data_IF_867068143732
#
_entry.id   IF_867068143732
#
_cell.length_a   1.000
_cell.length_b   1.000
_cell.length_c   1.000
_cell.angle_alpha   90.00
_cell.angle_beta   90.00
_cell.angle_gamma   90.00
#
_symmetry.space_group_name_H-M   'P 1'
#
loop_
_entity.id
_entity.type
_entity.pdbx_description
1 polymer ?
#
# COMPACT_ATOMS: atom_id res chain seq x y z
N UNK A 1 -14.56 -20.69 27.04
CA UNK A 1 -14.23 -19.82 26.03
C UNK A 1 -14.54 -19.97 24.68
N UNK A 2 -15.99 -19.65 24.49
CA UNK A 2 -17.17 -20.07 23.27
C UNK A 2 -16.59 -19.53 22.09
N UNK A 3 -15.95 -20.56 21.24
CA UNK A 3 -15.17 -19.90 20.20
C UNK A 3 -16.23 -18.82 18.65
N UNK A 4 -15.95 -17.47 19.38
CA UNK A 4 -17.08 -16.35 18.44
C UNK A 4 -16.85 -16.21 17.27
N UNK A 5 -16.11 -17.20 16.33
CA UNK A 5 -15.66 -17.22 15.27
C UNK A 5 -16.65 -17.80 14.19
N UNK A 6 -17.38 -18.54 15.12
CA UNK A 6 -18.99 -19.36 14.59
C UNK A 6 -19.99 -18.92 14.61
N UNK A 7 -20.42 -18.08 15.53
CA UNK A 7 -21.32 -17.15 15.58
C UNK A 7 -22.50 -16.85 14.52
N UNK A 8 -22.97 -17.17 13.97
CA UNK A 8 -23.82 -16.87 12.97
C UNK A 8 -24.66 -15.30 13.30
N UNK A 9 -24.87 -14.04 12.36
CA UNK A 9 -24.66 -12.79 13.41
C UNK A 9 -25.21 -12.46 12.11
N UNK A 10 -26.53 -11.16 12.08
CA UNK A 10 -27.36 -10.35 10.77
C UNK A 10 -26.72 -9.46 10.48
N UNK A 11 -26.80 -8.66 9.34
CA UNK A 11 -26.02 -8.08 8.68
C UNK A 11 -25.89 -6.76 9.38
N UNK A 12 -27.27 -6.07 10.13
CA UNK A 12 -26.95 -5.41 11.07
C UNK A 12 -25.78 -4.91 12.15
N UNK A 13 -26.34 -6.36 12.80
CA UNK A 13 -24.70 -6.30 14.06
C UNK A 13 -23.58 -6.43 13.17
N UNK A 14 -23.61 -6.72 12.53
CA UNK A 14 -22.06 -6.99 11.32
C UNK A 14 -21.68 -5.59 11.07
N UNK A 15 -22.38 -5.31 10.76
CA UNK A 15 -22.34 -3.62 9.71
C UNK A 15 -22.07 -2.71 11.18
N UNK A 16 -22.59 -2.79 12.35
CA UNK A 16 -22.98 -2.19 13.21
C UNK A 16 -21.58 -1.13 13.40
N UNK A 17 -20.22 -1.95 13.80
CA UNK A 17 -18.85 -1.45 13.71
C UNK A 17 -17.94 -0.55 12.63
N UNK A 18 -18.92 -0.62 11.48
CA UNK A 18 -18.48 0.09 10.34
C UNK A 18 -19.30 1.81 10.79
N UNK A 19 -18.10 2.69 9.57
CA UNK A 19 -18.16 3.79 10.02
C UNK A 19 -19.32 4.32 9.31
N UNK A 20 -20.20 3.87 8.32
CA UNK A 20 -21.24 3.87 7.26
C UNK A 20 -22.05 2.46 7.68
N UNK A 21 -23.04 2.72 8.49
CA UNK A 21 -23.08 1.26 8.79
C UNK A 21 -25.09 0.25 7.95
N UNK A 22 -25.68 1.77 7.48
CA UNK A 22 -26.77 2.18 6.56
C UNK A 22 -26.08 1.75 4.99
N UNK A 23 -25.07 2.53 4.92
CA UNK A 23 -24.30 1.81 3.45
C UNK A 23 -23.74 0.30 3.42
N UNK A 24 -23.14 -0.22 4.88
CA UNK A 24 -22.48 -0.82 4.97
C UNK A 24 -23.32 -2.63 4.30
N UNK A 25 -24.88 -2.45 5.31
CA UNK A 25 -26.07 -3.40 5.21
C UNK A 25 -26.49 -3.21 3.70
N UNK A 26 -26.54 -1.91 2.91
CA UNK A 26 -26.94 -1.94 1.14
C UNK A 26 -26.11 -2.70 0.70
N UNK A 27 -24.92 -3.01 1.08
CA UNK A 27 -24.03 -3.63 0.23
C UNK A 27 -24.26 -5.31 0.15
N UNK A 28 -24.77 -5.81 1.33
CA UNK A 28 -24.91 -7.09 1.65
C UNK A 28 -26.44 -7.29 1.76
N UNK A 29 -26.88 -8.53 0.45
CA UNK A 29 -28.25 -9.17 0.56
C UNK A 29 -29.22 -9.39 1.92
N UNK A 30 -30.19 -9.01 2.31
CA UNK A 30 -30.96 -8.84 3.75
C UNK A 30 -30.95 -10.64 4.68
N UNK A 31 -30.68 -11.21 3.43
CA UNK A 31 -31.38 -12.46 4.07
C UNK A 31 -30.15 -13.22 4.44
N UNK A 32 -29.03 -13.14 3.59
CA UNK A 32 -27.24 -13.28 4.57
C UNK A 32 -27.08 -12.93 5.69
N UNK A 33 -27.26 -14.65 6.67
CA UNK A 33 -26.74 -14.65 7.76
C UNK A 33 -25.79 -15.30 7.59
N UNK A 34 -24.59 -14.85 7.95
CA UNK A 34 -23.19 -16.00 8.16
C UNK A 34 -22.45 -15.70 9.02
N UNK A 35 -21.20 -16.10 9.53
CA UNK A 35 -20.03 -15.53 10.23
C UNK A 35 -19.74 -14.31 10.06
N UNK A 36 -18.75 -13.83 10.67
CA UNK A 36 -18.12 -12.55 10.91
C UNK A 36 -16.97 -12.68 9.58
N UNK A 37 -16.11 -13.90 9.58
CA UNK A 37 -15.42 -13.84 8.83
C UNK A 37 -15.54 -13.67 7.64
N UNK A 38 -17.25 -14.09 7.13
CA UNK A 38 -17.63 -14.26 5.93
C UNK A 38 -17.98 -13.13 5.26
N UNK A 39 -18.36 -12.52 6.32
CA UNK A 39 -18.82 -10.05 6.28
C UNK A 39 -17.54 -10.01 5.33
N UNK A 40 -16.43 -10.23 6.18
CA UNK A 40 -15.50 -9.61 6.15
C UNK A 40 -14.60 -10.13 4.40
N UNK A 41 -14.75 -11.50 4.47
CA UNK A 41 -14.25 -12.01 2.59
C UNK A 41 -15.42 -10.73 2.13
N UNK A 42 -16.74 -11.58 2.25
CA UNK A 42 -17.20 -10.83 1.18
C UNK A 42 -17.34 -9.44 0.93
N UNK A 43 -16.99 -8.31 1.51
CA UNK A 43 -16.96 -7.19 1.42
C UNK A 43 -15.51 -6.61 1.08
N UNK A 44 -14.17 -7.71 1.49
CA UNK A 44 -12.82 -7.60 0.64
C UNK A 44 -13.03 -8.06 -1.00
N UNK A 45 -14.12 -9.24 -1.28
CA UNK A 45 -14.24 -9.01 -2.31
C UNK A 45 -15.17 -8.46 -3.06
N UNK A 46 -15.99 -8.20 -2.67
CA UNK A 46 -16.83 -6.88 -3.42
C UNK A 46 -15.84 -5.66 -3.80
N UNK A 47 -15.02 -5.22 -2.46
CA UNK A 47 -14.07 -4.03 -2.64
C UNK A 47 -13.15 -4.06 -3.89
N UNK A 48 -12.38 -5.58 -4.17
CA UNK A 48 -11.94 -6.23 -5.17
C UNK A 48 -12.63 -6.11 -6.52
N UNK A 49 -13.66 -6.21 -6.67
CA UNK A 49 -14.42 -5.68 -8.15
C UNK A 49 -14.48 -4.12 -8.49
N UNK A 50 -15.04 -3.47 -7.26
CA UNK A 50 -15.53 -2.24 -7.36
C UNK A 50 -13.90 -1.56 -7.81
N UNK A 51 -12.69 -2.00 -7.86
CA UNK A 51 -11.36 -1.15 -7.70
C UNK A 51 -11.24 -1.53 -9.23
N UNK A 52 -11.42 -2.80 -9.50
CA UNK A 52 -11.06 -3.45 -11.43
C UNK A 52 -11.87 -2.62 -12.12
N UNK A 53 -13.51 -2.60 -12.14
CA UNK A 53 -14.02 -2.06 -12.33
C UNK A 53 -14.20 -0.27 -12.30
N UNK A 54 -13.41 0.13 -11.51
CA UNK A 54 -12.71 1.98 -11.73
C UNK A 54 -11.33 1.78 -12.35
N UNK A 55 -10.80 0.90 -11.96
CA UNK A 55 -9.30 1.18 -12.73
C UNK A 55 -9.87 1.12 -14.33
N UNK A 56 -10.95 0.33 -14.63
CA UNK A 56 -11.52 -0.02 -16.05
C UNK A 56 -11.62 1.23 -16.60
N UNK A 57 -12.71 2.16 -15.37
CA UNK A 57 -13.12 3.29 -16.36
C UNK A 57 -12.54 4.33 -16.24
N UNK A 58 -11.11 4.65 -15.33
CA UNK A 58 -9.91 5.50 -15.96
C UNK A 58 -9.77 5.38 -16.73
N UNK A 59 -9.17 4.17 -17.00
CA UNK A 59 -8.34 3.57 -18.49
C UNK A 59 -9.27 3.78 -19.89
N UNK A 60 -10.35 3.69 -19.29
CA UNK A 60 -11.48 4.20 -20.75
C UNK A 60 -11.22 5.76 -20.55
N UNK A 61 -11.41 6.62 -19.63
CA UNK A 61 -11.39 7.90 -19.64
C UNK A 61 -9.99 8.50 -20.35
N UNK A 62 -9.31 8.26 -20.39
CA UNK A 62 -7.88 8.45 -20.34
C UNK A 62 -7.61 7.89 -21.97
N UNK A 63 -7.94 6.80 -22.61
CA UNK A 63 -7.51 6.21 -24.07
C UNK A 63 -9.20 6.81 -24.59
N UNK A 64 -10.22 7.50 -24.18
CA UNK A 64 -11.74 8.25 -24.80
C UNK A 64 -10.87 10.02 -25.11
N UNK A 65 -10.46 10.57 -24.24
CA UNK A 65 -10.20 11.71 -24.09
C UNK A 65 -8.58 12.16 -24.56
N UNK A 66 -8.40 12.35 -26.08
CA UNK A 66 -6.63 12.17 -26.59
C UNK A 66 -6.50 13.76 -26.72
N UNK A 67 -7.18 14.97 -25.82
CA UNK A 67 -7.51 16.86 -25.71
C UNK A 67 -7.75 16.74 -23.94
N UNK A 68 -6.87 16.08 -23.28
CA UNK A 68 -6.96 16.28 -22.26
C UNK A 68 -5.99 17.04 -21.70
N UNK A 69 -6.09 18.49 -20.58
CA UNK A 69 -5.19 19.27 -20.19
C UNK A 69 -4.29 18.47 -19.71
N UNK A 70 -2.84 18.67 -19.83
CA UNK A 70 -1.61 17.98 -18.93
C UNK A 70 -1.63 17.53 -17.78
N UNK A 71 -2.03 18.57 -17.02
CA UNK A 71 -2.55 18.46 -15.31
C UNK A 71 -3.62 17.24 -15.05
N UNK A 72 -4.60 17.48 -15.66
CA UNK A 72 -5.64 16.32 -16.06
C UNK A 72 -5.07 15.03 -16.42
N UNK A 73 -4.88 14.80 -17.17
CA UNK A 73 -3.91 13.40 -17.75
C UNK A 73 -2.78 13.06 -16.50
N UNK A 74 -1.98 13.72 -15.99
CA UNK A 74 -1.61 13.40 -15.26
C UNK A 74 -1.88 12.84 -13.97
N UNK A 75 -2.97 13.84 -13.53
CA UNK A 75 -3.78 13.04 -12.06
C UNK A 75 -4.52 12.07 -12.81
N UNK A 76 -5.05 11.58 -13.72
CA UNK A 76 -5.44 10.65 -14.72
C UNK A 76 -4.57 9.39 -14.36
N UNK A 77 -3.79 9.73 -14.98
CA UNK A 77 -2.65 8.19 -14.84
C UNK A 77 -2.00 7.86 -13.44
N UNK A 78 -2.29 8.90 -12.54
CA UNK A 78 -1.71 8.60 -11.27
C UNK A 78 -2.69 7.86 -10.13
N UNK A 79 -3.82 8.44 -10.75
CA UNK A 79 -5.13 7.70 -10.07
C UNK A 79 -5.64 6.20 -10.76
N UNK A 80 -4.89 5.75 -11.72
CA UNK A 80 -4.79 4.60 -12.48
C UNK A 80 -3.70 3.85 -11.93
N UNK A 81 -2.94 4.20 -11.37
CA UNK A 81 -1.99 3.70 -10.90
C UNK A 81 -2.09 3.13 -9.43
N UNK A 82 -2.79 3.72 -8.62
CA UNK A 82 -3.16 3.96 -7.44
C UNK A 82 -4.58 2.81 -7.35
N UNK A 83 -5.31 2.56 -8.07
CA UNK A 83 -6.64 1.76 -8.63
C UNK A 83 -6.00 0.34 -8.53
N UNK A 84 -4.70 0.41 -8.97
CA UNK A 84 -4.43 -0.68 -9.60
C UNK A 84 -3.61 -1.40 -8.74
N UNK A 85 -2.67 -0.87 -7.99
CA UNK A 85 -2.47 -0.79 -6.44
C UNK A 85 -3.52 -1.51 -5.45
N UNK A 86 -4.39 -0.99 -4.95
CA UNK A 86 -5.18 -1.38 -4.63
C UNK A 86 -6.25 -2.36 -5.19
N UNK A 87 -6.17 -2.76 -6.38
CA UNK A 87 -6.32 -3.83 -6.91
C UNK A 87 -5.57 -4.96 -6.67
N UNK A 88 -4.44 -4.95 -6.73
CA UNK A 88 -3.29 -5.95 -5.75
C UNK A 88 -3.51 -6.12 -4.69
N UNK A 89 -3.75 -4.99 -3.68
CA UNK A 89 -3.52 -5.09 -2.67
C UNK A 89 -4.76 -5.81 -1.99
N UNK A 90 -6.19 -5.49 -2.57
CA UNK A 90 -7.50 -6.20 -2.44
C UNK A 90 -7.12 -8.00 -2.88
N UNK A 91 -6.32 -8.21 -3.87
CA UNK A 91 -6.31 -9.24 -4.07
C UNK A 91 -5.33 -10.12 -3.18
N UNK A 92 -4.39 -9.55 -2.82
CA UNK A 92 -3.37 -10.46 -1.85
C UNK A 92 -4.43 -10.90 -0.57
N UNK A 93 -4.95 -9.51 0.11
CA UNK A 93 -5.83 -9.39 0.89
C UNK A 93 -6.95 -10.70 0.74
N UNK A 94 -7.33 -10.77 0.16
CA UNK A 94 -8.37 -11.99 -0.39
C UNK A 94 -7.98 -13.35 -0.31
N UNK A 95 -6.87 -13.12 -1.11
CA UNK A 95 -6.00 -14.98 -0.76
C UNK A 95 -5.60 -15.11 0.55
N UNK A 96 -5.93 -14.45 0.97
CA UNK A 96 -5.09 -14.11 2.82
C UNK A 96 -6.16 -15.11 3.44
N UNK A 97 -6.89 -13.91 3.33
CA UNK A 97 -8.44 -14.46 4.07
C UNK A 97 -9.32 -15.51 3.67
N UNK A 98 -9.01 -16.10 2.50
CA UNK A 98 -9.50 -17.20 2.03
C UNK A 98 -9.14 -18.91 2.35
N UNK A 99 -7.68 -18.37 2.41
CA UNK A 99 -6.71 -19.67 3.12
C UNK A 99 -6.84 -20.02 3.68
N UNK A 100 -7.66 -19.85 5.06
CA UNK A 100 -8.04 -20.18 6.52
C UNK A 100 -9.68 -20.07 6.62
N UNK A 101 -10.44 -21.21 7.14
CA UNK A 101 -11.72 -20.54 7.68
C UNK A 101 -11.63 -20.08 9.11
N UNK A 102 -10.11 -20.08 9.81
CA UNK A 102 -9.92 -19.72 11.30
C UNK A 102 -9.08 -18.79 11.95
N UNK A 103 -8.89 -18.73 12.26
CA UNK A 103 -7.67 -17.59 12.84
C UNK A 103 -6.43 -17.14 11.88
N UNK A 104 -6.06 -16.05 11.56
CA UNK A 104 -4.70 -16.08 10.40
C UNK A 104 -3.56 -15.65 11.85
N UNK A 105 -2.19 -16.12 11.44
CA UNK A 105 -1.10 -15.67 12.29
C UNK A 105 -1.14 -14.03 12.24
N UNK A 106 -0.80 -13.69 13.56
CA UNK A 106 -0.69 -11.62 13.61
C UNK A 106 0.15 -11.11 12.63
N UNK A 107 1.27 -11.88 12.07
CA UNK A 107 2.26 -11.32 10.95
C UNK A 107 0.69 -11.18 9.54
N UNK A 108 0.06 -12.12 9.28
CA UNK A 108 -0.90 -12.23 8.49
C UNK A 108 -2.04 -11.01 8.71
N UNK A 109 -2.24 -10.86 9.91
CA UNK A 109 -3.41 -9.83 10.38
C UNK A 109 -2.59 -8.53 10.08
N UNK A 110 -1.23 -8.28 10.42
CA UNK A 110 -1.02 -6.93 10.39
C UNK A 110 -0.48 -6.88 8.81
N UNK A 111 -0.33 -7.53 7.77
CA UNK A 111 -0.30 -7.19 6.79
C UNK A 111 -1.55 -6.47 5.99
N UNK A 112 -2.19 -8.13 6.02
CA UNK A 112 -3.94 -7.58 6.17
C UNK A 112 -4.39 -6.02 5.73
N UNK A 113 -3.86 -5.90 7.53
CA UNK A 113 -4.25 -4.67 8.14
C UNK A 113 -4.00 -3.26 7.60
N UNK A 114 -2.55 -3.56 7.46
CA UNK A 114 -1.40 -2.68 6.44
C UNK A 114 -2.46 -2.38 5.01
N UNK A 115 -2.26 -3.39 4.24
CA UNK A 115 -3.45 -3.47 3.08
C UNK A 115 -4.38 -3.01 2.53
N UNK A 116 -5.56 -3.29 3.44
CA UNK A 116 -6.86 -2.70 3.94
C UNK A 116 -6.89 -0.75 4.01
N UNK A 117 -5.12 -0.60 4.98
CA UNK A 117 -5.21 0.80 5.33
C UNK A 117 -5.09 1.51 4.11
N UNK A 118 -3.99 0.68 3.41
CA UNK A 118 -3.27 1.27 2.13
C UNK A 118 -4.37 1.81 0.94
N UNK A 119 -5.51 1.06 0.95
CA UNK A 119 -6.49 1.44 -0.60
C UNK A 119 -7.22 2.23 0.26
N UNK A 120 -7.35 2.88 1.41
CA UNK A 120 -8.19 3.84 1.82
C UNK A 120 -7.18 5.31 1.39
N UNK A 121 -6.09 4.81 1.96
CA UNK A 121 -4.97 6.23 1.18
C UNK A 121 -4.96 5.93 -0.02
N UNK A 122 -4.43 5.00 -0.83
CA UNK A 122 -4.62 5.20 -2.51
C UNK A 122 -5.99 6.19 -3.01
N UNK A 123 -7.20 5.15 -2.39
CA UNK A 123 -8.22 6.04 -3.04
C UNK A 123 -8.89 7.71 -2.72
N UNK A 124 -8.05 7.90 -1.26
CA UNK A 124 -8.23 9.57 -1.36
C UNK A 124 -7.07 9.55 -1.77
N UNK A 125 -6.17 9.62 -2.36
CA UNK A 125 -4.73 10.24 -2.99
C UNK A 125 -5.36 10.67 -4.41
N UNK A 126 -5.85 9.48 -5.46
CA UNK A 126 -6.74 9.51 -6.03
C UNK A 126 -7.30 10.73 -6.09
N UNK A 127 -8.60 10.62 -4.87
CA UNK A 127 -9.48 11.98 -5.28
C UNK A 127 -9.16 13.26 -5.47
N UNK A 128 -7.69 13.75 -4.29
CA UNK A 128 -7.54 14.35 -4.07
C UNK A 128 -6.73 15.26 -5.40
N UNK A 129 -5.83 14.11 -5.99
CA UNK A 129 -5.56 14.84 -7.76
C UNK A 129 -6.44 14.98 -8.60
N UNK A 130 -7.45 14.08 -8.64
CA UNK A 130 -8.53 14.20 -9.48
C UNK A 130 -9.30 15.59 -9.37
N UNK A 131 -9.37 15.89 -8.21
CA UNK A 131 -9.75 17.56 -7.05
C UNK A 131 -8.95 18.42 -7.67
N UNK A 132 -7.51 18.53 -7.80
CA UNK A 132 -6.71 19.37 -7.71
C UNK A 132 -6.77 19.88 -9.04
N UNK A 133 -6.81 18.72 -9.98
CA UNK A 133 -6.97 18.76 -11.40
C UNK A 133 -8.37 19.65 -12.01
N UNK A 134 -9.03 19.98 -10.89
CA UNK A 134 -10.31 20.25 -11.27
C UNK A 134 -11.16 19.21 -12.55
N UNK A 135 -10.67 17.85 -11.98
CA UNK A 135 -11.49 16.57 -13.05
C UNK A 135 -12.86 15.41 -12.40
N UNK A 136 -12.82 15.81 -11.14
CA UNK A 136 -13.34 14.88 -10.09
C UNK A 136 -14.65 15.08 -10.21
N UNK A 137 -15.05 16.51 -10.86
CA UNK A 137 -16.51 17.13 -10.91
C UNK A 137 -17.16 17.52 -12.19
N UNK A 138 -16.85 17.38 -13.50
CA UNK A 138 -16.76 17.42 -14.87
C UNK A 138 -17.56 16.74 -15.55
N UNK A 139 -18.34 16.00 -14.86
CA UNK A 139 -18.90 14.83 -15.45
C UNK A 139 -18.73 13.86 -16.42
N UNK A 140 -17.36 13.24 -15.57
CA UNK A 140 -16.98 11.73 -16.04
C UNK A 140 -17.31 10.41 -15.23
N UNK A 141 -18.49 10.28 -14.86
CA UNK A 141 -18.94 9.29 -13.85
C UNK A 141 -17.68 8.68 -13.25
N UNK A 142 -16.44 9.54 -12.93
CA UNK A 142 -15.71 9.22 -11.56
C UNK A 142 -15.75 9.21 -10.30
N UNK A 143 -16.68 10.21 -10.38
CA UNK A 143 -16.98 10.98 -8.89
C UNK A 143 -17.74 9.60 -7.94
N UNK A 144 -18.78 9.40 -8.10
CA UNK A 144 -20.21 8.07 -7.88
C UNK A 144 -18.90 7.00 -7.40
N UNK A 145 -17.99 6.62 -8.12
CA UNK A 145 -17.89 5.45 -8.00
C UNK A 145 -16.30 5.31 -6.79
N UNK A 146 -15.36 6.32 -6.82
CA UNK A 146 -14.59 7.06 -5.78
C UNK A 146 -15.43 6.74 -4.64
N UNK A 147 -16.59 7.62 -4.30
CA UNK A 147 -17.38 8.10 -3.36
C UNK A 147 -17.69 6.85 -2.16
N UNK A 148 -18.13 5.81 -3.84
CA UNK A 148 -19.04 5.06 -3.13
C UNK A 148 -17.57 4.05 -2.39
N UNK A 149 -16.50 3.81 -3.36
CA UNK A 149 -15.66 2.52 -3.48
C UNK A 149 -15.10 3.48 -2.20
N UNK A 150 -14.66 4.68 -1.20
CA UNK A 150 -14.00 5.14 -0.35
C UNK A 150 -14.69 4.12 1.13
N UNK A 151 -16.13 4.43 0.79
CA UNK A 151 -17.21 3.84 1.78
C UNK A 151 -17.50 2.46 2.05
N UNK A 152 -16.49 2.07 0.57
CA UNK A 152 -16.55 0.16 0.72
C UNK A 152 -15.46 -0.42 1.39
N UNK A 153 -14.05 0.36 0.68
CA UNK A 153 -12.69 -0.06 1.64
C UNK A 153 -12.90 0.41 3.23
N UNK A 154 -13.49 1.41 3.55
CA UNK A 154 -13.81 2.20 4.86
C UNK A 154 -14.21 0.59 5.43
N UNK A 155 -15.51 0.12 5.28
CA UNK A 155 -16.66 -0.52 5.79
C UNK A 155 -15.49 -2.00 5.86
N UNK A 156 -14.80 -2.41 4.47
CA UNK A 156 -13.79 -3.81 4.75
C UNK A 156 -12.62 -3.76 5.70
N UNK A 157 -12.15 -2.71 5.68
CA UNK A 157 -11.03 -1.88 6.92
C UNK A 157 -11.56 -2.63 8.44
N UNK A 158 -13.04 -1.78 8.62
CA UNK A 158 -13.58 -1.30 9.64
C UNK A 158 -14.12 -3.24 10.55
N UNK A 159 -14.49 -3.99 9.47
CA UNK A 159 -14.74 -5.02 10.04
C UNK A 159 -13.42 -6.00 10.12
N UNK A 160 -12.72 -5.64 9.35
CA UNK A 160 -11.51 -6.42 8.93
C UNK A 160 -10.60 -6.37 11.01
N UNK A 161 -10.42 -4.97 11.18
CA UNK A 161 -10.07 -4.78 12.25
C UNK A 161 -11.15 -5.03 13.81
N UNK A 162 -12.09 -5.26 13.66
CA UNK A 162 -12.76 -5.16 14.05
C UNK A 162 -12.74 -6.91 14.75
N UNK A 163 -12.79 -7.38 13.90
CA UNK A 163 -13.05 -9.33 14.13
C UNK A 163 -11.75 -10.25 13.92
N UNK A 164 -10.82 -9.70 13.48
CA UNK A 164 -9.66 -10.62 12.57
C UNK A 164 -8.30 -9.74 13.93
N UNK A 165 -8.22 -8.22 13.77
CA UNK A 165 -7.28 -8.02 14.85
C UNK A 165 -7.08 -7.61 16.70
N UNK A 166 -6.60 -9.01 17.39
CA UNK A 166 -6.27 -8.94 18.19
C UNK A 166 -6.80 -7.46 19.35
N UNK A 167 -8.01 -7.29 20.14
CA UNK A 167 -8.01 -6.01 21.00
C UNK A 167 -6.51 -6.40 21.99
N UNK A 168 -5.81 -5.01 21.78
CA UNK A 168 -4.96 -4.76 22.81
C UNK A 168 -5.48 -4.50 24.62
N UNK A 169 -5.33 -5.19 24.98
CA UNK A 169 -5.74 -4.94 26.48
C UNK A 169 -5.24 -3.47 27.14
N UNK A 170 -6.02 -2.60 27.48
CA UNK A 170 -5.73 -1.25 27.49
C UNK A 170 -4.64 -1.22 28.93
N UNK A 171 -3.11 -1.49 28.62
CA UNK A 171 -2.28 -1.26 29.79
C UNK A 171 -1.75 0.17 28.89
N UNK A 172 -1.23 1.30 29.88
CA UNK A 172 -0.02 2.16 29.25
C UNK A 172 0.67 1.75 28.72
N UNK A 173 0.64 1.97 27.52
CA UNK A 173 2.16 1.54 26.19
C UNK A 173 2.54 3.07 26.39
N UNK A 174 3.92 3.32 27.47
CA UNK A 174 4.79 4.65 26.64
C UNK A 174 5.53 4.48 25.70
N UNK A 175 5.62 5.68 24.73
CA UNK A 175 6.67 6.09 24.14
C UNK A 175 7.46 4.79 23.78
N UNK A 176 8.21 4.18 24.86
CA UNK A 176 9.24 3.43 25.06
C UNK A 176 8.75 2.07 23.65
N UNK A 177 7.34 1.92 23.35
CA UNK A 177 6.48 0.78 22.53
C UNK A 177 6.46 1.34 21.17
N UNK A 178 7.03 2.54 20.96
CA UNK A 178 7.21 2.64 19.03
C UNK A 178 8.02 1.46 18.58
N UNK A 179 7.40 0.70 17.80
CA UNK A 179 7.68 -0.65 17.21
C UNK A 179 8.60 -0.73 16.42
N UNK A 180 9.80 -0.91 17.74
CA UNK A 180 11.10 -0.65 17.37
C UNK A 180 12.00 -1.31 18.74
N UNK A 181 12.51 -2.60 18.16
CA UNK A 181 13.15 -3.52 19.38
C UNK A 181 14.44 -2.58 20.02
N UNK A 182 14.76 -3.17 21.33
CA UNK A 182 15.61 -2.60 22.05
C UNK A 182 17.25 -2.56 20.84
N UNK A 183 17.54 -2.92 19.85
CA UNK A 183 18.33 -2.66 18.81
C UNK A 183 17.88 -0.97 18.29
N UNK A 184 17.14 -0.69 18.28
CA UNK A 184 16.83 0.67 17.67
C UNK A 184 16.11 0.29 15.77
N UNK A 185 15.53 -0.95 15.91
CA UNK A 185 14.93 -1.00 14.38
C UNK A 185 13.42 -1.48 14.67
N UNK A 186 12.73 -1.16 13.43
CA UNK A 186 11.21 -1.42 13.95
C UNK A 186 10.92 -2.91 13.75
N UNK A 187 9.92 -3.51 14.47
CA UNK A 187 9.78 -4.83 14.95
C UNK A 187 9.11 -5.74 13.81
N UNK A 188 9.12 -4.56 12.52
CA UNK A 188 8.16 -5.40 11.47
C UNK A 188 9.65 -5.29 10.15
N UNK A 189 10.83 -5.07 10.78
CA UNK A 189 11.90 -5.24 10.03
C UNK A 189 12.20 -7.02 10.78
N UNK A 190 12.84 -7.51 9.58
CA UNK A 190 13.81 -8.97 9.98
C UNK A 190 14.90 -8.33 10.40
N UNK A 191 15.17 -9.15 12.23
CA UNK A 191 16.45 -8.71 12.56
C UNK A 191 17.80 -8.96 11.94
N UNK A 192 17.99 -10.21 11.23
CA UNK A 192 19.10 -10.81 10.52
C UNK A 192 19.08 -10.07 9.26
N UNK A 193 18.14 -9.15 8.71
CA UNK A 193 18.50 -7.85 7.94
C UNK A 193 20.03 -6.56 8.13
N UNK A 194 19.65 -6.82 9.12
CA UNK A 194 20.41 -5.46 9.97
C UNK A 194 21.34 -5.73 11.25
N UNK A 195 21.86 -7.22 11.62
CA UNK A 195 22.98 -7.46 12.26
C UNK A 195 24.29 -7.23 11.95
N UNK A 196 24.43 -5.63 12.17
CA UNK A 196 26.20 -5.25 11.95
C UNK A 196 26.92 -5.37 13.29
N UNK A 197 27.43 -6.50 13.34
CA UNK A 197 28.25 -6.81 14.50
C UNK A 197 30.26 -7.16 13.59
N UNK A 198 30.60 -6.58 13.54
CA UNK A 198 32.27 -6.54 14.01
C UNK A 198 32.71 -7.90 13.21
N UNK A 199 32.83 -7.63 11.26
CA UNK A 199 33.31 -7.96 11.75
C UNK A 199 33.00 -9.74 10.25
N UNK A 200 31.27 -9.78 10.35
CA UNK A 200 30.88 -10.81 9.80
C UNK A 200 29.62 -10.27 8.83
N UNK A 201 30.04 -10.88 7.45
CA UNK A 201 28.78 -10.85 6.25
C UNK A 201 27.41 -10.72 7.26
N UNK A 202 26.47 -9.64 6.06
CA UNK A 202 24.89 -10.06 6.23
C UNK A 202 24.44 -11.40 5.97
N UNK A 203 23.94 -11.79 6.88
CA UNK A 203 23.68 -13.22 6.88
C UNK A 203 21.73 -12.84 5.67
N UNK A 204 21.42 -12.00 5.13
CA UNK A 204 20.99 -11.50 3.87
C UNK A 204 20.96 -12.34 2.89
N UNK A 205 19.94 -13.06 2.68
CA UNK A 205 20.09 -13.88 1.02
C UNK A 205 19.52 -12.54 0.78
N UNK A 206 20.57 -12.14 -0.22
CA UNK A 206 20.70 -11.33 -1.60
C UNK A 206 21.11 -11.85 -2.80
N UNK A 207 20.26 -11.37 -3.72
CA UNK A 207 20.30 -12.05 -4.98
C UNK A 207 21.11 -10.81 -5.83
N UNK A 208 21.55 -9.74 -5.25
CA UNK A 208 22.34 -8.43 -6.19
C UNK A 208 23.09 -7.69 -4.88
N UNK A 209 23.65 -7.12 -5.10
CA UNK A 209 24.12 -5.83 -4.57
C UNK A 209 24.85 -4.89 -5.39
N UNK A 210 24.48 -3.52 -5.77
CA UNK A 210 25.41 -2.25 -6.65
C UNK A 210 25.08 -1.16 -6.25
N UNK A 211 26.47 -0.67 -6.27
CA UNK A 211 26.84 0.27 -5.60
C UNK A 211 26.60 1.63 -6.65
N UNK A 212 26.09 2.34 -5.87
CA UNK A 212 25.55 3.62 -6.63
C UNK A 212 26.74 4.91 -6.46
N UNK A 213 27.65 5.39 -7.59
CA UNK A 213 28.56 6.35 -6.88
C UNK A 213 28.70 7.60 -8.15
N UNK A 214 28.38 9.10 -7.84
CA UNK A 214 28.33 9.84 -8.46
C UNK A 214 29.86 9.73 -9.18
N UNK A 215 30.55 9.91 -9.18
CA UNK A 215 32.48 9.69 -8.83
C UNK A 215 32.78 8.37 -10.26
N UNK A 216 31.97 8.00 -10.28
CA UNK A 216 31.84 6.67 -11.00
C UNK A 216 32.83 5.08 -10.60
N UNK A 217 33.34 5.38 -9.43
CA UNK A 217 33.46 4.32 -8.35
C UNK A 217 33.01 3.16 -8.33
N UNK A 218 31.44 3.25 -8.60
CA UNK A 218 30.48 2.11 -8.28
C UNK A 218 30.14 1.82 -9.69
N UNK A 219 29.08 0.68 -9.62
CA UNK A 219 28.08 -0.06 -10.55
C UNK A 219 27.36 1.14 -11.52
N UNK A 220 26.87 1.81 -10.60
CA UNK A 220 26.24 3.24 -11.52
C UNK A 220 25.92 4.23 -10.89
N UNK A 221 26.30 5.52 -11.65
CA UNK A 221 26.23 6.85 -11.41
C UNK A 221 24.99 7.57 -10.80
N UNK A 222 23.82 7.05 -11.42
CA UNK A 222 22.08 7.26 -10.54
C UNK A 222 21.65 6.35 -9.85
N UNK A 223 20.63 6.18 -8.93
CA UNK A 223 19.94 5.27 -8.82
C UNK A 223 18.98 4.73 -9.11
N UNK A 224 18.46 6.03 -10.28
CA UNK A 224 17.44 5.51 -11.39
C UNK A 224 17.58 4.37 -11.90
N UNK A 225 19.36 4.04 -12.44
CA UNK A 225 19.52 3.11 -13.88
C UNK A 225 19.80 2.41 -12.38
N UNK A 226 20.17 2.22 -10.95
CA UNK A 226 20.81 1.22 -10.09
C UNK A 226 19.35 0.30 -10.34
N UNK A 227 18.34 0.67 -9.84
CA UNK A 227 16.71 0.06 -9.96
C UNK A 227 16.14 -0.07 -11.02
N UNK A 228 16.64 0.46 -12.24
CA UNK A 228 16.24 -0.17 -13.49
C UNK A 228 16.96 -1.53 -13.38
N UNK A 229 18.04 -1.87 -13.37
CA UNK A 229 18.61 -3.30 -13.00
C UNK A 229 18.32 -4.11 -12.89
N UNK A 230 17.74 -3.50 -11.12
CA UNK A 230 16.52 -4.62 -9.92
C UNK A 230 16.04 -5.89 -11.16
N UNK A 231 16.29 -7.20 -10.47
CA UNK A 231 15.54 -7.65 -11.42
C UNK A 231 13.73 -7.45 -10.87
N UNK A 232 13.01 -7.73 -11.81
CA UNK A 232 11.37 -8.25 -11.43
C UNK A 232 11.14 -9.58 -10.56
N UNK A 233 10.48 -9.46 -9.71
CA UNK A 233 10.45 -10.06 -8.70
C UNK A 233 8.72 -10.05 -7.82
N UNK A 234 8.61 -11.64 -8.04
CA UNK A 234 6.79 -12.58 -7.62
C UNK A 234 7.53 -11.87 -5.98
N UNK A 235 8.01 -12.52 -5.40
CA UNK A 235 7.98 -12.54 -3.89
C UNK A 235 9.78 -12.64 -2.92
N UNK A 236 9.64 -12.87 -2.02
CA UNK A 236 11.15 -12.54 -1.17
C UNK A 236 11.90 -13.72 -1.17
N UNK A 237 11.39 -14.96 -1.50
CA UNK A 237 12.40 -16.36 -1.22
C UNK A 237 13.51 -16.29 -2.04
N UNK A 238 13.96 -15.71 -2.93
CA UNK A 238 15.14 -15.31 -3.05
C UNK A 238 16.21 -14.45 -2.70
N UNK A 239 15.33 -13.44 -1.75
CA UNK A 239 16.54 -12.49 -1.21
C UNK A 239 16.29 -11.12 -1.74
N UNK A 240 16.86 -10.02 -1.12
CA UNK A 240 16.57 -8.76 -1.56
C UNK A 240 17.52 -8.02 -2.54
N UNK A 241 17.59 -7.13 -3.54
CA UNK A 241 18.33 -6.20 -4.05
C UNK A 241 18.95 -5.36 -3.81
N UNK A 242 19.94 -5.53 -3.20
CA UNK A 242 20.79 -4.35 -2.17
C UNK A 242 21.08 -3.24 -3.10
N UNK A 243 20.68 -2.05 -3.29
CA UNK A 243 21.48 -0.81 -4.17
C UNK A 243 22.15 -0.13 -2.44
N UNK A 244 23.60 0.09 -2.31
CA UNK A 244 24.59 0.33 -1.42
C UNK A 244 24.41 1.88 -2.62
N UNK A 245 24.19 2.96 -1.41
CA UNK A 245 24.55 4.47 -2.47
C UNK A 245 25.57 5.12 -1.65
N UNK A 246 26.50 5.27 -2.12
CA UNK A 246 27.31 5.95 -1.58
C UNK A 246 27.67 7.91 -0.84
N UNK A 247 27.86 8.20 -0.38
CA UNK A 247 27.47 9.80 0.00
C UNK A 247 27.71 10.36 -0.81
N UNK A 248 27.24 11.50 -0.87
CA UNK A 248 26.63 12.15 -2.11
C UNK A 248 25.51 12.81 -1.71
N UNK A 249 25.27 14.36 -2.76
CA UNK A 249 23.46 15.02 -2.93
C UNK A 249 23.85 14.08 -4.62
N UNK A 250 22.26 13.42 -4.43
CA UNK A 250 21.71 12.71 -5.93
C UNK A 250 20.68 13.25 -5.93
N UNK A 251 20.54 14.25 -7.45
CA UNK A 251 19.10 15.21 -7.69
C UNK A 251 18.72 14.22 -8.49
N UNK A 252 18.01 13.61 -8.20
CA UNK A 252 16.92 12.61 -9.48
C UNK A 252 15.33 12.64 -8.53
N UNK A 253 14.36 12.24 -9.41
CA UNK A 253 13.22 11.89 -9.51
C UNK A 253 13.41 10.26 -9.46
N UNK A 254 13.64 9.84 -8.17
CA UNK A 254 13.82 8.45 -7.68
C UNK A 254 12.37 7.69 -7.43
N UNK A 255 11.83 6.85 -9.14
CA UNK A 255 10.13 5.82 -8.43
C UNK A 255 10.78 4.32 -9.16
N UNK A 256 9.93 3.60 -7.92
CA UNK A 256 10.11 1.63 -7.70
C UNK A 256 9.02 1.45 -8.62
N UNK A 257 8.81 0.82 -9.71
CA UNK A 257 7.74 0.36 -10.32
C UNK A 257 7.31 -0.61 -9.14
N UNK A 258 6.29 -0.97 -9.10
CA UNK A 258 5.56 -1.92 -8.38
C UNK A 258 5.66 -3.30 -8.38
N UNK A 259 6.04 -3.60 -9.96
CA UNK A 259 6.72 -5.01 -10.00
C UNK A 259 8.26 -5.55 -10.10
N UNK A 260 8.81 -4.25 -9.20
CA UNK A 260 10.74 -4.30 -8.41
C UNK A 260 10.40 -4.26 -7.29
N UNK A 261 9.78 -5.49 -6.46
CA UNK A 261 9.72 -6.29 -5.31
C UNK A 261 11.36 -6.62 -4.25
N UNK A 262 11.12 -5.96 -3.18
CA UNK A 262 12.45 -6.69 -2.31
C UNK A 262 13.74 -5.83 -2.87
N UNK A 263 13.12 -4.38 -3.03
CA UNK A 263 14.64 -3.53 -3.13
C UNK A 263 14.82 -3.18 -2.15
N UNK A 264 16.33 -3.51 -1.61
CA UNK A 264 17.07 -3.03 -0.05
C UNK A 264 17.63 -1.75 -0.65
N UNK A 265 17.62 -0.07 -0.05
CA UNK A 265 18.70 0.96 -0.19
C UNK A 265 19.11 1.39 0.68
N UNK A 266 20.60 1.42 0.95
CA UNK A 266 21.37 1.43 1.81
C UNK A 266 21.81 2.87 1.89
N UNK A 267 22.20 4.05 2.37
CA UNK A 267 22.93 5.02 1.98
C UNK A 267 24.59 4.76 3.12
N UNK A 268 25.47 5.79 3.25
CA UNK A 268 26.28 6.02 3.76
C UNK A 268 26.39 6.50 5.28
N UNK A 269 25.34 6.85 5.19
CA UNK A 269 24.74 7.50 7.06
C UNK A 269 23.67 8.41 6.75
N UNK A 270 23.40 8.93 7.58
CA UNK A 270 22.15 10.46 8.02
C UNK A 270 23.20 11.62 7.57
N UNK A 271 22.65 11.96 6.86
CA UNK A 271 23.03 13.25 6.34
C UNK A 271 24.21 13.28 5.65
N UNK A 272 24.94 11.89 5.08
CA UNK A 272 26.07 11.60 4.29
C UNK A 272 25.28 11.46 2.45
N UNK A 273 24.24 10.60 2.28
CA UNK A 273 23.61 10.34 1.13
C UNK A 273 22.59 11.28 1.17
N UNK A 274 22.42 12.00 0.69
CA UNK A 274 21.23 12.83 0.52
C UNK A 274 20.35 12.36 -0.71
N UNK A 275 18.95 12.58 -1.27
CA UNK A 275 18.49 12.28 -2.39
C UNK A 275 17.73 13.38 -2.40
N UNK A 276 17.36 14.32 -3.19
CA UNK A 276 16.65 15.61 -3.21
C UNK A 276 15.94 15.50 -4.30
N UNK A 277 14.76 16.17 -5.02
CA UNK A 277 13.87 16.17 -5.73
C UNK A 277 13.24 17.37 -6.07
N UNK A 278 13.15 18.07 -7.09
CA UNK A 278 12.60 19.51 -7.53
C UNK A 278 11.06 20.07 -8.43
N UNK A 279 10.48 18.71 -7.95
CA UNK A 279 8.96 18.54 -8.44
C UNK A 279 8.02 19.02 -7.78
N UNK A 280 7.43 19.85 -8.10
CA UNK A 280 6.00 20.56 -7.31
C UNK A 280 4.99 20.70 -8.36
N UNK A 281 3.90 20.94 -7.53
CA UNK A 281 2.44 21.79 -8.00
C UNK A 281 2.64 22.85 -8.79
N UNK A 282 3.33 23.28 -8.51
CA UNK A 282 3.62 24.88 -8.71
C UNK A 282 4.76 24.78 -10.23
N UNK A 283 5.32 23.53 -10.64
CA UNK A 283 5.73 23.16 -11.60
C UNK A 283 5.49 22.76 -12.72
N UNK A 284 3.92 22.34 -12.35
CA UNK A 284 3.01 21.58 -12.87
C UNK A 284 3.08 20.47 -12.87
N UNK A 285 3.61 19.40 -12.12
CA UNK A 285 3.60 18.13 -11.48
C UNK A 285 2.12 18.12 -10.70
N UNK A 286 2.01 16.61 -10.17
CA UNK A 286 0.61 16.67 -9.42
C UNK A 286 1.45 16.34 -7.73
N UNK A 287 0.89 16.51 -7.04
CA UNK A 287 0.94 16.24 -5.46
C UNK A 287 1.51 14.80 -5.62
N UNK A 288 1.16 13.58 -6.09
CA UNK A 288 1.75 12.48 -5.65
C UNK A 288 3.13 12.34 -6.50
N UNK A 289 3.07 13.15 -7.86
CA UNK A 289 4.48 13.29 -8.14
C UNK A 289 5.34 14.16 -7.48
N UNK A 290 5.28 14.92 -6.52
CA UNK A 290 6.43 15.87 -6.29
C UNK A 290 7.04 15.60 -5.45
N UNK A 291 6.84 14.30 -4.65
CA UNK A 291 8.27 13.95 -3.58
C UNK A 291 8.63 12.84 -4.69
N UNK A 292 10.25 12.67 -3.83
CA UNK A 292 10.87 11.62 -4.63
C UNK A 292 11.66 10.82 -3.31
N UNK A 293 11.20 9.09 -3.95
CA UNK A 293 11.05 8.21 -3.01
C UNK A 293 10.31 7.84 -2.04
#
# INVERSE_FOLDING_TARGET
QIDSASRVISPENACSVTPNPNFCMSLIPPQTRTNFHDYVRFLVNKSLDQSASFSSLIDHVIKGNATLPPLAMAALNDCLLLSQLTTDFLASSSTTLNGTDSSLPNEQVDMVHTLLSAIITNQQTCYDGLTQASFSHRGHNLYAPLVNGSRLYSASLALFTHYWVPKLEPGRQLLDELKVAPDGLPRWVDKEIFRHGSGRRMDLQTVGNVVVAQDGSGNYRTITDAIAAAPFKSDGGSGYFVIHVKAGEYQEQVTIDKKKKYIMMVGDGIGKTIITGSRSVGGGSTTFNSATL
#
